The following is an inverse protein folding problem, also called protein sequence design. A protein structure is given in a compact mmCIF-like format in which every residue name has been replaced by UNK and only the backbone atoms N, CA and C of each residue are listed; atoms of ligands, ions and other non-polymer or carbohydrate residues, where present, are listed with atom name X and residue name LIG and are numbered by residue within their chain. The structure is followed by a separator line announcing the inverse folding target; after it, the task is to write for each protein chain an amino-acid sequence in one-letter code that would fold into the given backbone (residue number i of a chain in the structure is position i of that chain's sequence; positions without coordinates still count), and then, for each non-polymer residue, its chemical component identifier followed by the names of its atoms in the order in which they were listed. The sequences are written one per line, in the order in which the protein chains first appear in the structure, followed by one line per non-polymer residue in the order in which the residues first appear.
data_IF_234030405247
#
_entry.id   IF_234030405247
#
_cell.length_a   1.000
_cell.length_b   1.000
_cell.length_c   1.000
_cell.angle_alpha   90.00
_cell.angle_beta   90.00
_cell.angle_gamma   90.00
#
_symmetry.space_group_name_H-M   'P 1'
#
loop_
_entity.id
_entity.type
_entity.pdbx_description
1 polymer ?
#
# COMPACT_ATOMS: atom_id res chain seq x y z
N UNK A 1 -13.32 -24.61 9.30
CA UNK A 1 -12.84 -23.90 9.95
C UNK A 1 -11.66 -24.08 10.46
N UNK A 2 -10.53 -23.93 10.50
CA UNK A 2 -9.47 -24.03 10.83
C UNK A 2 -9.55 -23.22 12.63
N UNK A 3 -9.13 -24.35 13.65
CA UNK A 3 -9.44 -24.09 15.22
C UNK A 3 -8.78 -22.94 15.24
N UNK A 4 -7.29 -22.49 14.91
CA UNK A 4 -6.66 -21.17 15.50
C UNK A 4 -7.05 -20.41 14.45
N UNK A 5 -7.35 -20.26 13.28
CA UNK A 5 -8.09 -19.30 12.48
C UNK A 5 -9.27 -19.09 13.56
N UNK A 6 -10.42 -20.12 13.98
CA UNK A 6 -11.18 -19.15 15.07
C UNK A 6 -11.22 -18.56 15.89
N UNK A 7 -10.36 -19.19 16.75
CA UNK A 7 -9.99 -18.63 18.09
C UNK A 7 -9.21 -17.25 17.26
N UNK A 8 -8.59 -17.04 16.92
CA UNK A 8 -7.99 -15.55 15.78
C UNK A 8 -9.19 -14.59 15.50
N UNK A 9 -10.46 -14.81 15.19
CA UNK A 9 -11.48 -14.15 14.83
C UNK A 9 -12.36 -13.97 15.84
N UNK A 10 -12.01 -14.73 16.82
CA UNK A 10 -13.05 -14.54 18.24
C UNK A 10 -12.32 -13.65 19.10
N UNK A 11 -10.58 -13.55 18.74
CA UNK A 11 -10.55 -12.23 19.85
C UNK A 11 -10.07 -11.14 18.69
N UNK A 12 -10.42 -11.12 17.38
CA UNK A 12 -10.72 -10.03 16.73
C UNK A 12 -12.32 -9.32 16.33
N UNK A 13 -12.92 -9.66 17.19
CA UNK A 13 -14.22 -8.86 17.19
C UNK A 13 -13.73 -7.46 17.97
N UNK A 14 -14.29 -6.30 17.31
CA UNK A 14 -13.79 -5.20 17.54
C UNK A 14 -14.79 -4.95 18.69
N UNK A 15 -14.60 -4.03 19.83
CA UNK A 15 -14.96 -3.18 21.12
C UNK A 15 -16.11 -2.45 20.67
N UNK A 16 -16.19 -1.93 19.26
CA UNK A 16 -17.33 -1.02 19.21
C UNK A 16 -18.08 -1.82 17.71
N UNK A 17 -18.93 -1.95 17.64
CA UNK A 17 -19.69 -2.53 16.46
C UNK A 17 -19.52 -2.03 15.09
N UNK A 18 -19.50 -2.18 14.24
CA UNK A 18 -19.29 -1.64 12.75
C UNK A 18 -20.70 -2.00 12.26
N UNK A 19 -21.57 -1.04 11.97
CA UNK A 19 -23.08 -1.14 11.96
C UNK A 19 -23.28 -1.77 10.03
N UNK A 20 -22.24 -1.07 9.73
CA UNK A 20 -22.28 -1.20 7.54
C UNK A 20 -21.69 -2.61 7.70
N UNK A 21 -21.01 -3.59 8.83
CA UNK A 21 -20.03 -4.42 8.04
C UNK A 21 -20.43 -5.52 8.94
N UNK A 22 -21.44 -6.11 9.07
CA UNK A 22 -21.61 -6.76 10.08
C UNK A 22 -20.66 -8.23 10.38
N UNK A 23 -19.90 -8.74 11.31
CA UNK A 23 -18.69 -9.91 11.08
C UNK A 23 -17.35 -9.02 10.74
N UNK A 24 -17.37 -7.57 10.52
CA UNK A 24 -15.87 -7.41 10.85
C UNK A 24 -14.80 -7.86 11.46
N UNK A 25 -13.63 -7.80 11.30
CA UNK A 25 -12.42 -8.61 11.85
C UNK A 25 -11.46 -7.78 11.90
N UNK A 26 -11.18 -6.88 12.45
CA UNK A 26 -10.47 -6.09 11.93
C UNK A 26 -8.88 -6.19 12.01
N UNK A 27 -8.08 -6.51 10.88
CA UNK A 27 -6.67 -7.13 10.78
C UNK A 27 -5.35 -6.91 11.82
N UNK A 28 -5.59 -5.35 12.26
CA UNK A 28 -4.85 -5.13 13.11
C UNK A 28 -5.02 -5.86 14.81
N UNK A 29 -6.13 -6.00 14.64
CA UNK A 29 -6.70 -6.70 16.30
C UNK A 29 -6.45 -8.65 16.16
N UNK A 30 -6.78 -9.36 14.56
CA UNK A 30 -6.12 -10.45 14.35
C UNK A 30 -4.50 -10.86 14.30
N UNK A 31 -3.53 -9.96 13.37
CA UNK A 31 -2.42 -9.84 14.04
C UNK A 31 -2.14 -9.21 15.18
N UNK A 32 -2.64 -8.18 16.23
CA UNK A 32 -2.11 -8.49 17.50
C UNK A 32 -2.71 -10.24 18.25
N UNK A 33 -3.65 -10.40 18.19
CA UNK A 33 -3.46 -11.65 19.00
C UNK A 33 -2.58 -13.10 18.13
N UNK A 34 -2.32 -13.13 17.12
CA UNK A 34 -1.59 -13.63 16.52
C UNK A 34 -0.09 -13.60 16.91
N UNK A 35 0.73 -12.48 16.74
CA UNK A 35 1.94 -12.15 17.43
C UNK A 35 1.88 -12.26 19.23
N UNK A 36 0.84 -11.94 19.94
CA UNK A 36 0.84 -12.79 21.32
C UNK A 36 1.18 -14.16 21.36
N UNK A 37 0.68 -15.12 20.36
CA UNK A 37 0.72 -16.51 20.19
C UNK A 37 2.26 -16.82 19.98
N UNK A 38 3.01 -16.08 18.70
CA UNK A 38 3.66 -16.66 18.37
C UNK A 38 4.57 -16.03 19.32
N UNK A 39 4.82 -14.75 19.88
CA UNK A 39 5.48 -14.70 21.04
C UNK A 39 5.70 -15.25 22.17
N UNK A 40 4.22 -15.98 22.93
CA UNK A 40 4.63 -16.74 24.15
C UNK A 40 4.62 -18.56 23.05
N UNK A 41 4.90 -18.67 22.12
CA UNK A 41 5.63 -19.74 21.63
C UNK A 41 7.26 -20.39 21.76
N UNK A 42 7.68 -21.45 22.43
CA UNK A 42 9.11 -21.67 22.55
C UNK A 42 9.47 -21.92 21.07
N UNK A 43 8.44 -22.41 19.97
CA UNK A 43 9.12 -23.09 18.35
C UNK A 43 9.24 -21.95 17.51
N UNK A 44 8.59 -20.55 18.12
CA UNK A 44 8.52 -19.48 17.14
C UNK A 44 9.83 -19.42 16.36
N UNK A 45 9.32 -19.28 14.99
CA UNK A 45 10.38 -18.83 14.47
C UNK A 45 11.00 -17.78 13.54
N UNK A 46 11.88 -16.67 13.02
CA UNK A 46 12.21 -15.70 12.25
C UNK A 46 12.05 -15.81 11.15
N UNK A 47 11.17 -15.07 9.94
CA UNK A 47 10.82 -14.44 8.99
C UNK A 47 11.39 -13.74 8.28
N UNK A 48 11.80 -13.06 7.38
CA UNK A 48 12.28 -12.40 6.98
C UNK A 48 11.48 -12.20 5.02
N UNK A 49 11.39 -10.98 4.89
CA UNK A 49 10.12 -10.54 3.69
C UNK A 49 10.94 -9.74 3.15
N UNK A 50 11.97 -9.65 1.97
CA UNK A 50 12.43 -8.40 1.11
C UNK A 50 11.38 -8.28 0.01
N UNK A 51 10.94 -7.00 -0.26
CA UNK A 51 10.56 -6.72 -2.14
C UNK A 51 11.33 -5.89 -2.28
N UNK A 52 11.64 -6.54 -3.52
CA UNK A 52 12.19 -5.38 -4.58
C UNK A 52 12.00 -4.69 -5.60
N UNK A 53 12.70 -3.90 -6.00
CA UNK A 53 11.81 -3.39 -7.44
C UNK A 53 13.43 -2.94 -8.23
N UNK A 54 12.94 -2.64 -9.40
CA UNK A 54 13.55 -2.65 -10.58
C UNK A 54 15.12 -1.32 -10.36
N UNK A 55 14.51 -0.57 -9.64
CA UNK A 55 15.20 0.68 -9.46
C UNK A 55 15.91 0.31 -8.27
N UNK A 56 16.29 -0.96 -7.61
CA UNK A 56 17.03 -1.24 -6.73
C UNK A 56 17.15 -0.99 -5.32
N UNK A 57 15.67 -0.59 -5.28
CA UNK A 57 15.08 -0.28 -3.77
C UNK A 57 14.49 -1.96 -3.47
N UNK A 58 15.01 -1.71 -1.90
CA UNK A 58 14.89 -3.37 -1.48
C UNK A 58 14.57 -2.95 0.00
N UNK A 59 13.16 -3.25 0.33
CA UNK A 59 12.22 -3.13 1.91
C UNK A 59 12.20 -4.74 2.32
N UNK A 60 12.86 -4.28 3.22
CA UNK A 60 12.99 -5.58 4.37
C UNK A 60 11.93 -5.47 5.33
N UNK A 61 10.57 -6.59 5.66
CA UNK A 61 10.32 -6.49 6.64
C UNK A 61 10.50 -7.87 7.79
N UNK A 62 10.47 -8.13 8.75
CA UNK A 62 10.93 -8.68 10.07
C UNK A 62 9.73 -9.06 10.52
N UNK A 63 9.24 -10.99 10.66
CA UNK A 63 7.96 -11.01 11.51
C UNK A 63 8.80 -12.33 12.27
N UNK A 64 8.02 -12.56 13.23
CA UNK A 64 8.02 -13.95 13.66
C UNK A 64 6.83 -14.55 14.02
N UNK A 65 6.94 -15.89 13.52
CA UNK A 65 5.71 -16.68 13.48
C UNK A 65 5.56 -17.79 14.11
N UNK A 66 4.48 -18.57 14.05
CA UNK A 66 4.30 -19.78 15.11
C UNK A 66 4.79 -20.99 13.94
N UNK A 67 5.27 -21.73 15.13
CA UNK A 67 5.75 -23.09 14.37
C UNK A 67 4.94 -23.36 13.37
N UNK A 68 5.46 -23.89 12.07
CA UNK A 68 4.93 -24.53 10.87
C UNK A 68 4.44 -25.93 11.00
N UNK A 69 3.42 -26.27 11.47
CA UNK A 69 2.93 -27.15 12.10
C UNK A 69 1.27 -27.96 11.07
N UNK A 70 0.75 -28.95 11.41
CA UNK A 70 -0.86 -29.13 11.02
C UNK A 70 -1.81 -28.54 11.94
N UNK A 71 -1.41 -28.05 13.10
CA UNK A 71 -1.75 -27.20 13.74
C UNK A 71 -2.21 -25.01 13.84
N UNK A 72 -1.07 -25.30 13.23
CA UNK A 72 -0.24 -23.66 13.15
C UNK A 72 -0.34 -23.14 11.54
N UNK A 73 -0.55 -23.89 10.15
CA UNK A 73 0.31 -23.75 9.06
C UNK A 73 -0.60 -22.79 8.58
N UNK A 74 -1.96 -22.86 8.50
CA UNK A 74 -3.07 -22.17 7.62
C UNK A 74 -3.42 -21.06 8.80
N UNK A 75 -3.13 -20.73 10.32
CA UNK A 75 -2.79 -19.35 10.43
C UNK A 75 -1.67 -18.46 10.58
N UNK A 76 -0.66 -19.64 10.32
CA UNK A 76 0.49 -18.54 9.73
C UNK A 76 0.79 -18.50 8.71
N UNK A 77 0.15 -19.17 7.89
CA UNK A 77 0.10 -18.71 6.36
C UNK A 77 -0.27 -17.30 5.94
N UNK A 78 -1.83 -17.40 6.99
CA UNK A 78 -2.59 -16.57 6.72
C UNK A 78 -2.23 -14.69 6.92
N UNK A 79 -1.18 -15.23 8.34
CA UNK A 79 -0.36 -13.82 8.89
C UNK A 79 0.64 -13.32 7.65
N UNK A 80 1.63 -14.62 7.17
CA UNK A 80 2.44 -13.74 6.49
C UNK A 80 1.87 -13.70 4.90
N UNK A 81 0.81 -13.64 4.01
CA UNK A 81 0.06 -13.70 3.08
C UNK A 81 -0.61 -12.64 3.41
N UNK A 82 -1.28 -11.88 4.21
CA UNK A 82 -1.97 -10.61 4.76
C UNK A 82 -1.04 -9.77 4.66
N UNK A 83 0.10 -10.02 5.32
CA UNK A 83 1.36 -8.69 5.32
C UNK A 83 2.11 -8.60 4.19
N UNK A 84 2.72 -9.86 3.39
CA UNK A 84 2.53 -9.57 2.06
C UNK A 84 1.65 -8.57 1.14
N UNK A 85 0.58 -8.89 1.16
CA UNK A 85 -0.42 -8.53 0.88
C UNK A 85 -0.16 -6.54 1.32
N UNK A 86 -0.21 -6.25 1.94
CA UNK A 86 -0.14 -5.26 2.89
C UNK A 86 1.05 -4.09 2.96
N UNK A 87 2.44 -5.31 2.62
CA UNK A 87 3.85 -4.65 2.05
C UNK A 87 3.27 -3.96 0.63
N UNK A 88 3.08 -4.86 0.03
CA UNK A 88 2.63 -4.66 -1.71
C UNK A 88 2.44 -3.48 -1.78
N UNK A 89 1.18 -3.49 -1.31
CA UNK A 89 0.10 -2.10 -1.44
C UNK A 89 0.67 -0.78 -0.71
N UNK A 90 1.65 -1.14 0.25
CA UNK A 90 2.63 0.06 1.15
C UNK A 90 3.70 0.70 0.29
N UNK A 91 4.05 -0.51 0.26
CA UNK A 91 5.66 -0.42 -0.22
C UNK A 91 6.11 -0.66 -1.96
N UNK A 92 5.05 -1.12 -2.16
CA UNK A 92 5.13 -1.67 -3.96
C UNK A 92 6.39 -2.30 -4.21
N UNK A 93 6.82 -3.17 -4.97
CA UNK A 93 7.58 -3.81 -5.76
C UNK A 93 7.01 -5.58 -5.92
N UNK A 94 8.33 -5.95 -7.23
CA UNK A 94 7.78 -7.27 -8.05
C UNK A 94 8.46 -8.49 -7.78
N UNK A 95 9.72 -8.16 -6.92
CA UNK A 95 10.70 -9.29 -6.54
C UNK A 95 10.22 -9.55 -5.00
N UNK A 96 10.06 -10.79 -4.31
CA UNK A 96 9.66 -10.98 -3.60
C UNK A 96 10.69 -11.97 -2.43
N UNK A 97 11.27 -11.93 -2.03
CA UNK A 97 12.10 -13.18 -1.30
C UNK A 97 11.47 -13.13 0.16
N UNK A 98 11.67 -14.71 0.38
CA UNK A 98 11.06 -15.04 1.53
C UNK A 98 12.14 -15.61 2.66
N UNK A 99 12.33 -15.49 3.04
CA UNK A 99 13.89 -16.38 4.21
C UNK A 99 12.96 -16.85 5.51
N UNK A 100 13.06 -17.83 5.69
CA UNK A 100 13.04 -18.76 6.92
C UNK A 100 11.62 -19.32 7.51
N UNK A 101 11.06 -19.81 6.23
CA UNK A 101 9.54 -20.03 6.18
C UNK A 101 9.60 -21.00 4.51
N UNK A 102 10.75 -21.89 3.88
CA UNK A 102 9.92 -22.03 2.59
C UNK A 102 8.62 -22.65 2.43
N UNK A 103 7.93 -23.16 3.37
CA UNK A 103 6.68 -23.77 2.77
C UNK A 103 5.73 -22.93 2.65
N UNK A 104 5.55 -21.02 3.09
CA UNK A 104 4.83 -20.17 3.03
C UNK A 104 5.51 -19.30 1.42
N UNK A 105 6.82 -19.51 1.35
CA UNK A 105 7.13 -18.78 0.00
C UNK A 105 6.32 -19.59 -0.95
N UNK A 106 6.75 -21.52 -1.01
CA UNK A 106 5.63 -22.20 -2.58
C UNK A 106 4.66 -21.75 -2.35
N UNK A 107 3.62 -21.82 -1.52
CA UNK A 107 2.23 -21.41 -1.25
C UNK A 107 2.59 -19.74 -2.24
N UNK A 108 2.44 -18.41 -1.21
CA UNK A 108 2.89 -17.54 -1.66
C UNK A 108 3.05 -17.24 -3.43
N UNK A 109 3.95 -18.15 -3.68
CA UNK A 109 4.58 -18.47 -5.14
C UNK A 109 3.43 -19.04 -5.95
N UNK A 110 2.72 -19.96 -5.40
CA UNK A 110 1.34 -20.54 -5.96
C UNK A 110 0.05 -19.73 -6.51
N UNK A 111 0.03 -18.51 -5.24
CA UNK A 111 -0.94 -18.22 -5.16
C UNK A 111 -0.77 -16.51 -5.82
N UNK A 112 0.11 -16.14 -6.18
CA UNK A 112 0.53 -14.69 -6.48
C UNK A 112 0.97 -15.55 -8.15
N UNK A 113 0.64 -15.50 -9.02
CA UNK A 113 0.64 -16.27 -10.45
C UNK A 113 -0.32 -15.66 -11.04
N UNK A 114 -0.60 -15.86 -12.65
CA UNK A 114 -1.46 -15.98 -13.35
C UNK A 114 -2.19 -17.56 -12.95
N UNK A 115 -3.69 -17.34 -12.58
CA UNK A 115 -4.33 -18.18 -12.62
C UNK A 115 -4.67 -18.43 -10.73
N UNK A 116 -3.88 -17.92 -9.96
CA UNK A 116 -3.87 -18.08 -8.53
C UNK A 116 -4.64 -17.21 -7.79
N UNK A 117 -4.24 -17.30 -6.42
CA UNK A 117 -5.92 -16.72 -5.62
C UNK A 117 -5.13 -15.31 -5.45
N UNK A 118 -4.01 -14.51 -6.22
CA UNK A 118 -3.92 -13.37 -5.88
C UNK A 118 -3.09 -12.97 -7.38
N UNK A 119 -4.08 -13.22 -8.29
CA UNK A 119 -3.49 -13.28 -9.71
C UNK A 119 -3.43 -11.67 -9.90
N UNK A 120 -4.75 -11.11 -9.22
CA UNK A 120 -4.85 -9.36 -9.81
C UNK A 120 -3.96 -8.55 -8.62
N UNK A 121 -3.33 -9.52 -7.71
CA UNK A 121 -2.39 -8.15 -6.54
C UNK A 121 -0.97 -8.65 -7.49
N UNK A 122 -0.56 -9.93 -8.32
CA UNK A 122 0.97 -9.91 -8.85
C UNK A 122 0.91 -9.64 -10.20
N UNK A 123 -0.66 -9.39 -10.94
CA UNK A 123 -0.91 -8.68 -12.14
C UNK A 123 -0.69 -7.53 -12.18
N UNK A 124 -1.24 -6.81 -10.89
CA UNK A 124 -0.92 -4.79 -10.77
C UNK A 124 0.83 -4.76 -10.33
N UNK A 125 0.83 -5.83 -9.27
CA UNK A 125 2.45 -5.28 -9.09
C UNK A 125 3.38 -5.56 -9.98
N UNK A 126 3.21 -6.82 -10.89
CA UNK A 126 3.78 -7.10 -11.54
C UNK A 126 4.00 -5.86 -13.32
N UNK A 127 3.36 -6.50 -13.81
CA UNK A 127 3.19 -5.95 -15.19
C UNK A 127 2.91 -5.02 -15.30
N UNK A 128 1.76 -4.13 -14.50
CA UNK A 128 1.33 -3.05 -14.33
C UNK A 128 1.74 -1.52 -14.02
N UNK A 129 2.50 -2.11 -12.91
CA UNK A 129 3.21 -0.83 -12.12
C UNK A 129 4.64 -1.06 -12.37
N UNK A 130 4.98 -1.72 -12.00
CA UNK A 130 6.99 -2.23 -12.32
C UNK A 130 7.09 -2.88 -13.79
N UNK A 131 6.67 -3.00 -14.97
CA UNK A 131 6.47 -3.49 -15.80
C UNK A 131 7.48 -4.96 -15.76
N UNK A 132 7.38 -5.89 -15.44
CA UNK A 132 8.03 -7.13 -15.26
C UNK A 132 7.22 -7.78 -14.16
N UNK A 133 7.70 -9.64 -14.50
CA UNK A 133 7.26 -10.41 -13.86
C UNK A 133 7.17 -10.11 -12.33
N UNK A 134 5.86 -11.02 -11.75
CA UNK A 134 5.69 -10.97 -10.28
C UNK A 134 6.60 -12.35 -9.89
N UNK A 135 7.17 -12.20 -9.00
CA UNK A 135 8.03 -13.37 -8.04
C UNK A 135 7.94 -13.23 -6.92
N UNK A 136 7.98 -15.00 -6.54
CA UNK A 136 8.30 -14.99 -5.11
C UNK A 136 8.88 -16.07 -5.22
N UNK A 137 10.05 -16.13 -4.40
CA UNK A 137 11.05 -17.24 -3.77
C UNK A 137 11.69 -17.19 -2.43
N UNK A 138 11.64 -18.66 -2.49
CA UNK A 138 12.24 -19.20 -0.53
C UNK A 138 13.59 -18.84 -1.13
N UNK A 139 14.19 -18.37 0.04
CA UNK A 139 15.89 -18.20 0.28
C UNK A 139 16.55 -18.34 1.52
N UNK A 140 17.79 -18.29 1.70
CA UNK A 140 18.00 -18.15 3.22
C UNK A 140 18.72 -16.76 3.36
N UNK A 141 18.82 -16.35 4.94
CA UNK A 141 19.21 -14.88 5.03
C UNK A 141 20.12 -14.60 4.44
N UNK A 142 21.39 -15.42 4.50
CA UNK A 142 21.87 -14.97 3.45
C UNK A 142 22.25 -14.86 1.90
N UNK A 143 21.18 -14.93 1.30
CA UNK A 143 20.73 -14.92 -0.15
C UNK A 143 19.40 -13.47 -0.39
N UNK A 144 19.46 -12.96 0.84
CA UNK A 144 18.59 -11.66 0.31
C UNK A 144 18.88 -10.98 0.05
N UNK A 145 18.19 -9.76 -1.04
CA UNK A 145 19.37 -8.68 -1.54
C UNK A 145 19.40 -7.76 -0.49
N UNK A 146 20.49 -6.74 -0.21
CA UNK A 146 20.53 -6.00 0.62
C UNK A 146 19.61 -5.04 0.68
N UNK A 147 18.76 -5.03 1.88
CA UNK A 147 17.97 -3.75 1.97
C UNK A 147 18.88 -2.44 1.57
N UNK A 148 18.10 -1.55 0.89
CA UNK A 148 18.19 -0.37 0.23
C UNK A 148 16.68 0.45 0.31
N UNK A 149 17.05 1.39 1.30
CA UNK A 149 15.54 2.04 1.41
C UNK A 149 15.92 3.55 1.68
N UNK A 150 15.44 4.36 0.68
CA UNK A 150 16.02 5.77 0.92
C UNK A 150 14.89 6.51 1.72
N UNK A 151 15.50 6.68 2.75
CA UNK A 151 15.14 8.02 3.96
C UNK A 151 15.14 9.28 3.21
N UNK A 152 13.59 9.22 2.70
CA UNK A 152 12.93 10.71 2.17
C UNK A 152 11.99 11.29 3.66
N UNK A 153 12.52 12.31 4.36
CA UNK A 153 11.91 13.20 4.58
C UNK A 153 10.94 13.96 3.97
N UNK A 154 9.48 13.69 3.83
CA UNK A 154 8.21 13.64 3.37
C UNK A 154 7.51 14.73 4.19
N UNK A 155 7.79 16.30 3.38
CA UNK A 155 6.89 17.24 4.13
C UNK A 155 8.17 18.15 4.09
N UNK A 156 7.64 19.54 4.98
CA UNK A 156 8.35 20.16 5.48
C UNK A 156 8.64 21.40 4.31
N UNK A 157 8.42 21.73 3.32
CA UNK A 157 8.69 22.46 2.39
C UNK A 157 7.26 23.32 2.25
N UNK A 158 7.32 23.98 2.89
CA UNK A 158 6.10 25.15 2.86
C UNK A 158 6.47 26.41 2.04
N UNK A 159 7.81 26.67 1.96
CA UNK A 159 7.93 28.11 1.70
C UNK A 159 7.52 28.31 0.13
N UNK A 160 7.79 29.32 -0.22
CA UNK A 160 7.42 29.21 -1.77
C UNK A 160 5.94 30.01 -1.75
N UNK A 161 5.42 30.51 -2.92
CA UNK A 161 3.99 30.67 -3.46
C UNK A 161 3.55 29.33 -4.11
N UNK A 162 2.96 28.22 -3.87
CA UNK A 162 2.16 27.30 -4.99
C UNK A 162 1.00 27.08 -5.09
N UNK A 163 0.50 26.23 -5.98
CA UNK A 163 -0.87 25.90 -6.60
C UNK A 163 -0.82 24.43 -6.19
N UNK A 164 -2.33 24.32 -5.60
CA UNK A 164 -2.51 22.85 -5.51
C UNK A 164 -3.82 22.72 -6.55
N UNK A 165 -4.48 21.87 -7.07
CA UNK A 165 -5.09 21.50 -7.79
C UNK A 165 -5.67 20.17 -7.39
N UNK A 166 -7.71 19.56 -7.86
CA UNK A 166 -7.80 18.34 -7.88
C UNK A 166 -8.63 18.81 -8.09
N UNK A 167 -8.57 17.69 -9.27
CA UNK A 167 -9.59 17.42 -10.87
C UNK A 167 -10.36 15.90 -10.61
N UNK A 168 -11.48 16.38 -9.93
CA UNK A 168 -12.20 15.40 -9.89
C UNK A 168 -13.68 15.33 -10.87
N UNK A 169 -14.32 14.27 -10.15
CA UNK A 169 -15.34 13.58 -11.95
C UNK A 169 -16.59 14.88 -11.77
N UNK A 170 -16.96 15.45 -10.32
CA UNK A 170 -18.05 16.61 -10.43
C UNK A 170 -17.70 18.12 -10.44
N UNK A 171 -16.28 18.75 -10.02
CA UNK A 171 -15.47 19.49 -9.70
C UNK A 171 -13.97 19.48 -9.84
N UNK A 172 -14.06 20.99 -10.16
CA UNK A 172 -12.11 21.21 -10.05
C UNK A 172 -11.88 22.58 -9.01
N UNK A 173 -11.14 22.20 -7.90
CA UNK A 173 -10.71 22.39 -7.28
C UNK A 173 -9.01 23.17 -7.60
N UNK A 174 -9.02 24.59 -6.94
CA UNK A 174 -7.57 24.98 -6.44
C UNK A 174 -7.48 25.91 -5.43
N UNK A 175 -6.18 25.78 -4.97
CA UNK A 175 -6.06 26.99 -3.72
C UNK A 175 -4.37 27.06 -4.07
N UNK A 176 -4.33 28.56 -3.77
CA UNK A 176 -2.98 28.71 -3.95
C UNK A 176 -2.35 29.05 -2.41
N UNK A 177 -1.23 28.80 -1.96
CA UNK A 177 -0.89 29.15 -0.96
C UNK A 177 0.87 30.19 -1.28
N UNK A 178 0.99 30.57 0.22
CA UNK A 178 2.19 31.44 0.37
C UNK A 178 2.73 30.71 1.80
N UNK A 179 3.98 30.29 1.91
CA UNK A 179 4.87 29.78 3.26
C UNK A 179 3.88 28.73 3.89
N UNK A 180 2.99 28.19 2.96
CA UNK A 180 2.37 27.01 3.53
C UNK A 180 0.59 27.67 4.64
N UNK A 181 0.12 29.22 4.33
CA UNK A 181 -0.53 29.98 4.33
C UNK A 181 -1.96 29.69 3.35
N UNK A 182 -2.67 29.40 3.29
CA UNK A 182 -3.84 29.13 2.08
C UNK A 182 -4.46 31.19 2.14
N UNK A 183 -4.26 31.68 0.91
CA UNK A 183 -4.14 32.71 0.43
C UNK A 183 -5.48 32.59 -0.57
N UNK A 184 -5.86 31.34 -1.31
CA UNK A 184 -7.14 31.53 -2.45
C UNK A 184 -7.25 29.92 -2.04
N UNK A 185 -8.86 30.20 -2.54
CA UNK A 185 -9.25 28.02 -2.20
C UNK A 185 -10.49 28.71 -3.49
N UNK A 186 -11.11 27.44 -4.16
CA UNK A 186 -11.83 27.37 -4.91
C UNK A 186 -12.13 26.19 -5.10
N UNK A 187 -14.03 26.28 -5.77
CA UNK A 187 -13.96 25.21 -6.34
C UNK A 187 -15.45 25.27 -7.29
N UNK A 188 -14.94 24.81 -8.67
CA UNK A 188 -15.74 25.36 -9.91
C UNK A 188 -16.06 23.77 -10.66
N UNK A 189 -17.96 23.73 -10.71
CA UNK A 189 -18.57 22.75 -10.97
C UNK A 189 -17.82 22.32 -12.29
N UNK A 190 -17.54 20.90 -12.58
CA UNK A 190 -16.45 20.40 -13.93
C UNK A 190 -17.16 18.92 -14.26
N UNK A 191 -17.53 18.37 -15.59
CA UNK A 191 -17.69 17.02 -15.94
C UNK A 191 -16.56 16.57 -16.93
N UNK A 192 -15.53 16.05 -16.37
CA UNK A 192 -14.68 15.24 -17.59
C UNK A 192 -15.13 14.26 -17.56
N UNK A 193 -15.64 13.22 -17.20
CA UNK A 193 -16.25 11.73 -17.08
C UNK A 193 -16.56 11.57 -18.55
N UNK A 194 -17.52 12.42 -18.95
CA UNK A 194 -18.03 11.88 -20.37
C UNK A 194 -17.51 13.02 -21.49
N UNK A 195 -16.54 13.69 -21.36
CA UNK A 195 -16.00 14.74 -22.38
C UNK A 195 -14.52 14.27 -22.94
N UNK A 196 -14.94 13.88 -24.34
CA UNK A 196 -13.79 12.95 -25.08
C UNK A 196 -12.80 14.06 -25.73
N UNK A 197 -13.18 15.34 -25.45
CA UNK A 197 -12.53 16.62 -26.13
C UNK A 197 -11.41 16.96 -24.90
N UNK A 198 -10.33 17.04 -25.40
CA UNK A 198 -9.28 16.86 -24.66
C UNK A 198 -8.90 18.68 -24.37
N UNK A 199 -9.22 19.60 -25.15
CA UNK A 199 -9.26 20.67 -25.07
C UNK A 199 -10.03 21.24 -23.82
N UNK A 200 -11.37 20.53 -23.80
CA UNK A 200 -12.41 20.98 -22.57
C UNK A 200 -11.35 20.57 -21.17
N UNK A 201 -10.74 19.41 -21.09
CA UNK A 201 -10.08 19.33 -20.03
C UNK A 201 -8.69 20.31 -19.71
N UNK A 202 -7.88 20.63 -21.17
CA UNK A 202 -6.44 21.44 -20.92
C UNK A 202 -7.20 22.94 -20.33
N UNK A 203 -8.08 23.68 -20.87
CA UNK A 203 -8.76 24.72 -20.74
C UNK A 203 -9.26 24.90 -19.10
N UNK A 204 -10.00 23.57 -18.63
CA UNK A 204 -10.40 23.65 -17.31
C UNK A 204 -9.34 23.88 -16.13
N UNK A 205 -8.28 22.66 -16.36
CA UNK A 205 -6.91 23.12 -15.98
C UNK A 205 -5.88 24.57 -15.80
N UNK A 206 -5.99 24.62 -17.29
CA UNK A 206 -4.94 26.28 -17.09
C UNK A 206 -6.55 27.41 -16.64
N UNK A 207 -7.81 27.35 -17.10
CA UNK A 207 -8.24 28.08 -16.48
C UNK A 207 -8.43 28.15 -14.50
N UNK A 208 -8.32 26.88 -13.79
CA UNK A 208 -8.31 26.58 -12.61
C UNK A 208 -6.40 27.73 -12.03
N UNK A 209 -5.88 26.67 -12.64
CA UNK A 209 -4.49 27.59 -12.66
C UNK A 209 -4.11 29.11 -12.27
N UNK A 210 -4.61 29.83 -13.46
CA UNK A 210 -5.11 30.95 -13.60
C UNK A 210 -5.53 31.70 -12.50
N UNK A 211 -6.71 31.35 -12.08
CA UNK A 211 -7.33 31.92 -11.09
C UNK A 211 -6.57 31.98 -10.07
N UNK A 212 -5.84 30.96 -9.48
CA UNK A 212 -4.89 30.71 -8.15
C UNK A 212 -3.63 31.20 -8.67
N UNK A 213 -2.78 31.62 -9.44
CA UNK A 213 -1.66 32.35 -9.88
C UNK A 213 -1.77 33.88 -9.47
N UNK A 214 -3.52 34.55 -9.96
CA UNK A 214 -3.90 35.89 -9.20
C UNK A 214 -3.85 36.06 -8.27
N UNK A 215 -3.57 35.04 -7.10
CA UNK A 215 -3.19 35.42 -5.84
C UNK A 215 -2.07 35.37 -5.46
N UNK A 216 -0.72 34.93 -6.13
CA UNK A 216 0.66 35.00 -5.99
C UNK A 216 1.49 35.70 -6.58
N UNK A 217 2.46 36.61 -6.02
CA UNK A 217 3.31 37.50 -6.34
C UNK A 217 4.22 36.63 -7.47
N UNK A 218 4.44 35.41 -7.57
CA UNK A 218 4.88 34.34 -8.51
C UNK A 218 4.74 32.70 -8.36
N UNK A 219 4.38 32.37 -9.11
CA UNK A 219 4.41 30.64 -8.96
C UNK A 219 5.49 30.05 -8.90
N UNK A 220 6.04 29.19 -7.71
CA UNK A 220 7.24 28.27 -7.54
C UNK A 220 6.84 27.16 -7.56
N UNK A 221 5.61 26.54 -8.07
CA UNK A 221 5.28 25.05 -7.87
C UNK A 221 3.58 25.05 -7.92
N UNK A 222 3.84 24.17 -8.86
CA UNK A 222 2.45 23.59 -8.67
C UNK A 222 2.00 22.32 -8.45
N UNK A 223 1.15 21.51 -7.67
CA UNK A 223 0.86 20.24 -7.47
C UNK A 223 -0.33 19.86 -8.17
N UNK A 224 -0.81 18.73 -8.36
CA UNK A 224 -2.02 18.25 -8.99
C UNK A 224 -2.84 16.83 -8.39
N UNK A 225 -4.03 16.58 -8.19
CA UNK A 225 -4.56 15.24 -8.15
C UNK A 225 -5.22 15.08 -9.13
N UNK A 226 -5.94 14.14 -9.48
CA UNK A 226 -6.62 13.33 -10.15
C UNK A 226 -7.12 12.02 -10.11
N UNK A 227 -8.69 12.43 -10.20
CA UNK A 227 -9.00 10.77 -10.09
C UNK A 227 -9.09 9.97 -11.43
#
# INVERSE_FOLDING_TARGET
MDKLIAQLEKASVPGHAAPYDPGFRPAALWTRAYRKLAAASAGRRPVRIALGRLDGIVFHYALEILPWSAETAEATYRYIERTLKYLLWQKGGCHVWVAGCPEAAARLAADYRAGGTRAFDADVMGETIFGAPFTVKACTETELPAASEPQFKMGGCWKGCRIGFDLGGSDRKCAAVIDGKVVHTEEVPWSPVTQADWTYHHDGIEDSLRRAAAHLPRVDAIGGSSA
#
